data_IF_028710071089
#
_entry.id   IF_028710071089
#
_cell.length_a   1.000
_cell.length_b   1.000
_cell.length_c   1.000
_cell.angle_alpha   90.00
_cell.angle_beta   90.00
_cell.angle_gamma   90.00
#
_symmetry.space_group_name_H-M   'P 1'
#
loop_
_entity.id
_entity.type
_entity.pdbx_description
1 polymer ?
#
# COMPACT_ATOMS: atom_id res chain seq x y z
N UNK A 1 -19.14 3.28 20.82
CA UNK A 1 -17.48 2.94 20.27
C UNK A 1 -17.11 2.67 19.32
N UNK A 2 -16.64 3.87 17.66
CA UNK A 2 -16.50 3.47 16.30
C UNK A 2 -16.02 2.04 16.51
N UNK A 3 -16.29 1.11 15.99
CA UNK A 3 -15.87 -0.01 15.29
C UNK A 3 -14.33 0.23 14.52
N UNK A 4 -13.90 1.30 14.16
CA UNK A 4 -12.24 1.87 13.69
C UNK A 4 -11.19 1.72 15.10
N UNK A 5 -11.97 2.47 15.85
CA UNK A 5 -10.88 2.18 17.21
C UNK A 5 -11.14 1.32 18.18
N UNK A 6 -11.93 0.37 18.20
CA UNK A 6 -12.16 -1.22 18.55
C UNK A 6 -10.53 -1.85 17.89
N UNK A 7 -10.62 -1.48 16.38
CA UNK A 7 -9.27 -2.19 15.63
C UNK A 7 -8.22 -1.89 16.15
N UNK A 8 -8.11 -0.55 15.65
CA UNK A 8 -6.79 -0.11 16.37
C UNK A 8 -6.29 -0.30 17.47
N UNK A 9 -7.19 -0.65 18.59
CA UNK A 9 -6.56 -1.39 20.25
C UNK A 9 -6.32 -2.52 19.82
N UNK A 10 -7.06 -3.85 18.64
CA UNK A 10 -7.06 -4.54 18.93
C UNK A 10 -5.44 -5.01 18.01
N UNK A 11 -4.80 -4.07 17.34
CA UNK A 11 -4.04 -4.35 16.38
C UNK A 11 -2.72 -4.03 17.60
N UNK A 12 -2.98 -3.15 18.38
CA UNK A 12 -1.81 -2.42 19.27
C UNK A 12 -1.51 -4.05 20.62
N UNK A 13 -2.59 -4.08 20.40
CA UNK A 13 -2.11 -5.63 21.61
C UNK A 13 -1.42 -6.94 20.97
N UNK A 14 -1.78 -6.92 19.58
CA UNK A 14 -1.05 -8.24 18.85
C UNK A 14 0.12 -7.69 19.22
N UNK A 15 0.17 -6.31 18.34
CA UNK A 15 1.62 -6.04 18.35
C UNK A 15 2.22 -6.36 20.55
N UNK A 16 1.94 -6.03 21.21
CA UNK A 16 2.48 -6.18 22.20
C UNK A 16 3.03 -7.51 22.51
N UNK A 17 1.99 -7.96 22.08
CA UNK A 17 1.99 -9.58 22.48
C UNK A 17 3.32 -9.89 21.23
N UNK A 18 3.83 -9.93 20.10
CA UNK A 18 4.42 -10.64 19.37
C UNK A 18 6.09 -9.97 19.82
N UNK A 19 6.14 -8.34 20.63
CA UNK A 19 7.31 -8.27 20.74
C UNK A 19 7.43 -8.60 21.99
N UNK A 20 6.55 -9.61 23.28
CA UNK A 20 6.87 -9.89 23.66
C UNK A 20 7.26 -11.02 23.89
N UNK A 21 6.41 -12.31 22.91
CA UNK A 21 7.33 -13.69 22.07
C UNK A 21 8.87 -13.45 21.95
N UNK A 22 8.89 -11.84 20.90
CA UNK A 22 10.69 -11.94 20.41
C UNK A 22 11.50 -11.94 21.58
N UNK A 23 10.78 -11.04 22.61
CA UNK A 23 11.97 -11.28 23.94
C UNK A 23 12.21 -12.15 24.32
N UNK A 24 11.22 -12.89 24.63
CA UNK A 24 11.32 -14.51 25.78
C UNK A 24 12.10 -15.47 24.44
N UNK A 25 12.30 -14.77 22.90
CA UNK A 25 13.08 -16.05 22.26
C UNK A 25 14.39 -15.71 22.21
N UNK A 26 14.65 -14.30 22.79
CA UNK A 26 16.03 -13.96 22.85
C UNK A 26 16.30 -14.55 23.82
N UNK A 27 16.00 -14.80 24.44
CA UNK A 27 16.37 -15.08 26.00
C UNK A 27 16.80 -16.66 26.48
N UNK A 28 16.48 -17.33 25.19
CA UNK A 28 16.12 -18.98 25.18
C UNK A 28 17.94 -19.00 24.43
N UNK A 29 18.26 -20.40 24.85
CA UNK A 29 20.18 -20.45 24.37
C UNK A 29 19.64 -20.91 22.66
N UNK A 30 19.06 -20.48 21.99
CA UNK A 30 18.91 -20.46 20.55
C UNK A 30 20.33 -20.41 19.69
N UNK A 31 20.84 -21.34 18.53
CA UNK A 31 21.98 -20.72 17.90
C UNK A 31 21.65 -19.85 17.37
N UNK A 32 22.11 -18.96 16.90
CA UNK A 32 22.40 -17.80 16.29
C UNK A 32 22.55 -17.76 15.06
N UNK A 33 22.25 -19.05 14.00
CA UNK A 33 21.84 -18.73 12.82
C UNK A 33 19.91 -18.89 12.53
N UNK A 34 19.84 -19.41 13.56
CA UNK A 34 18.35 -19.94 13.71
C UNK A 34 17.64 -18.34 14.66
N UNK A 35 18.40 -17.78 15.40
CA UNK A 35 18.23 -16.08 15.76
C UNK A 35 18.36 -15.40 14.52
N UNK A 36 19.50 -14.92 13.39
CA UNK A 36 19.52 -14.53 12.42
C UNK A 36 18.13 -14.88 11.31
N UNK A 37 17.82 -15.84 11.54
CA UNK A 37 16.71 -16.44 10.74
C UNK A 37 15.38 -15.49 10.80
N UNK A 38 15.17 -15.91 12.44
CA UNK A 38 13.95 -14.94 12.83
C UNK A 38 14.04 -13.13 12.82
N UNK A 39 14.96 -12.78 12.62
CA UNK A 39 15.55 -11.28 12.31
C UNK A 39 15.23 -10.83 11.46
N UNK A 40 15.76 -12.36 10.11
CA UNK A 40 15.53 -11.60 8.73
C UNK A 40 13.87 -11.84 8.47
N UNK A 41 12.89 -12.40 9.25
CA UNK A 41 11.61 -12.37 8.70
C UNK A 41 11.15 -11.04 9.65
N UNK A 42 11.35 -10.75 10.71
CA UNK A 42 10.97 -9.86 11.36
C UNK A 42 11.20 -8.29 10.81
N UNK A 43 12.56 -8.46 10.19
CA UNK A 43 12.67 -6.92 9.64
C UNK A 43 13.19 -6.96 7.94
N UNK A 44 12.19 -7.81 6.76
CA UNK A 44 12.31 -7.56 6.01
C UNK A 44 12.22 -6.65 5.18
N UNK A 45 12.80 -6.19 4.35
CA UNK A 45 12.62 -4.68 3.73
C UNK A 45 11.25 -4.65 3.04
N UNK A 46 10.78 -3.29 3.22
CA UNK A 46 9.76 -3.11 2.13
C UNK A 46 10.19 -3.35 0.83
N UNK A 47 9.34 -4.31 0.12
CA UNK A 47 9.79 -3.99 -1.02
C UNK A 47 9.49 -2.64 -1.66
N UNK A 48 10.72 -1.34 -2.56
CA UNK A 48 10.21 -0.84 -3.16
C UNK A 48 9.36 -0.88 -4.46
N UNK A 49 8.25 -0.33 -4.65
CA UNK A 49 7.08 -0.22 -5.15
C UNK A 49 7.69 0.36 -6.70
N UNK A 50 7.74 -1.00 -7.97
CA UNK A 50 7.79 -0.29 -9.45
C UNK A 50 7.86 1.33 -9.72
N UNK A 51 8.86 1.69 -10.04
CA UNK A 51 8.47 3.11 -10.92
C UNK A 51 8.43 2.60 -12.45
N UNK A 52 6.84 3.47 -11.77
CA UNK A 52 5.52 3.72 -13.42
C UNK A 52 6.67 4.19 -14.95
N UNK A 53 7.12 4.15 -15.42
CA UNK A 53 7.34 4.47 -16.94
C UNK A 53 6.81 6.02 -17.20
N UNK A 54 7.74 7.08 -17.58
CA UNK A 54 7.16 8.48 -17.96
C UNK A 54 6.39 8.27 -18.53
N UNK A 55 6.24 7.60 -19.47
CA UNK A 55 5.31 7.39 -20.85
C UNK A 55 3.72 7.03 -19.81
N UNK A 56 3.78 6.26 -19.44
CA UNK A 56 2.87 5.77 -18.53
C UNK A 56 2.38 6.50 -17.35
N UNK A 57 2.84 7.63 -16.77
CA UNK A 57 2.78 8.38 -15.82
C UNK A 57 1.53 9.81 -16.13
N UNK A 58 0.79 10.49 -15.73
CA UNK A 58 0.26 11.71 -15.69
C UNK A 58 0.81 12.50 -16.28
N UNK A 59 0.39 13.41 -17.41
CA UNK A 59 1.16 14.73 -17.81
C UNK A 59 0.56 15.64 -17.23
N UNK A 60 -0.16 16.03 -16.24
CA UNK A 60 -0.83 17.31 -15.28
C UNK A 60 0.30 17.78 -14.55
N UNK A 61 -0.12 18.62 -13.73
CA UNK A 61 0.97 19.24 -13.13
C UNK A 61 -0.24 19.01 -11.69
N UNK A 62 0.28 18.68 -10.43
CA UNK A 62 -0.20 18.16 -8.86
C UNK A 62 -0.54 20.03 -8.95
N UNK A 63 -1.25 20.28 -7.65
CA UNK A 63 -1.98 21.55 -7.16
C UNK A 63 -0.48 22.29 -6.54
N UNK A 64 0.29 21.62 -6.04
CA UNK A 64 2.18 21.90 -6.00
C UNK A 64 2.98 22.33 -6.53
N UNK A 65 2.51 22.23 -8.05
CA UNK A 65 3.18 23.06 -9.18
C UNK A 65 3.91 21.81 -9.77
N UNK A 66 4.12 20.28 -9.13
CA UNK A 66 5.02 19.26 -9.77
C UNK A 66 4.27 18.70 -10.66
N UNK A 67 5.39 17.88 -11.29
CA UNK A 67 4.60 16.74 -12.55
C UNK A 67 4.20 15.50 -11.36
N UNK A 68 2.93 15.13 -11.89
CA UNK A 68 2.38 14.35 -11.56
C UNK A 68 2.77 12.70 -11.91
N UNK A 69 3.19 11.84 -10.70
CA UNK A 69 3.85 10.32 -11.28
C UNK A 69 2.99 9.25 -11.06
N UNK A 70 1.14 10.03 -10.82
CA UNK A 70 0.52 8.81 -10.60
C UNK A 70 -0.02 7.92 -12.13
N UNK A 71 0.10 6.97 -12.41
CA UNK A 71 -0.33 6.02 -13.82
C UNK A 71 -1.65 7.05 -14.08
N UNK A 72 -1.21 6.81 -15.43
CA UNK A 72 -2.77 7.52 -16.73
C UNK A 72 -3.95 6.12 -16.21
N UNK A 73 -4.80 6.61 -15.83
CA UNK A 73 -6.27 6.26 -16.09
C UNK A 73 -7.45 6.11 -16.72
N UNK A 74 -7.59 7.45 -17.49
CA UNK A 74 -8.41 7.61 -18.63
C UNK A 74 -8.23 9.04 -19.51
N UNK A 75 -7.78 9.20 -20.39
CA UNK A 75 -7.42 10.38 -21.16
C UNK A 75 -6.32 11.17 -21.15
N UNK A 76 -5.33 10.05 -21.43
CA UNK A 76 -4.13 10.53 -20.63
C UNK A 76 -3.50 11.14 -18.99
N UNK A 77 -4.64 11.06 -18.47
CA UNK A 77 -4.74 11.53 -16.98
C UNK A 77 -5.07 10.75 -15.80
N UNK A 78 -4.29 10.34 -14.41
CA UNK A 78 -4.59 9.87 -13.63
C UNK A 78 -5.96 10.09 -12.76
N UNK A 79 -6.82 9.16 -12.05
CA UNK A 79 -7.92 9.54 -11.35
C UNK A 79 -7.84 10.41 -10.41
N UNK A 80 -6.76 10.95 -10.02
CA UNK A 80 -6.53 12.21 -8.86
C UNK A 80 -6.31 13.89 -9.62
N UNK A 81 -6.95 13.64 -10.96
CA UNK A 81 -6.75 14.55 -11.92
C UNK A 81 -8.20 14.74 -13.45
N UNK A 82 -8.68 13.51 -13.10
CA UNK A 82 -9.97 14.09 -13.51
C UNK A 82 -10.90 14.68 -13.04
N UNK A 83 -11.90 15.31 -13.47
CA UNK A 83 -13.06 15.49 -13.40
C UNK A 83 -13.70 15.02 -12.67
N UNK A 84 -15.11 15.37 -12.17
CA UNK A 84 -16.17 14.52 -11.81
C UNK A 84 -16.92 13.85 -12.90
N UNK A 85 -17.15 14.64 -13.79
CA UNK A 85 -17.61 14.35 -15.15
C UNK A 85 -16.85 12.78 -15.47
N UNK A 86 -15.44 13.41 -15.74
CA UNK A 86 -14.79 12.19 -16.39
C UNK A 86 -14.62 11.33 -15.55
N UNK A 87 -14.67 10.67 -14.80
CA UNK A 87 -14.80 9.93 -13.55
C UNK A 87 -16.33 9.03 -13.60
N UNK A 88 -17.20 9.82 -13.60
CA UNK A 88 -18.80 8.86 -14.39
C UNK A 88 -17.97 8.32 -15.18
N UNK A 89 -18.14 8.87 -16.69
CA UNK A 89 -17.84 8.43 -17.77
C UNK A 89 -16.59 7.23 -18.12
N UNK A 90 -15.70 7.28 -16.72
CA UNK A 90 -14.82 6.32 -16.99
C UNK A 90 -15.49 5.06 -15.96
N UNK A 91 -16.03 5.02 -15.23
CA UNK A 91 -16.91 4.14 -14.60
C UNK A 91 -18.24 3.39 -15.65
N UNK A 92 -18.59 4.27 -16.08
CA UNK A 92 -19.62 3.62 -16.74
C UNK A 92 -18.87 2.70 -17.93
N UNK A 93 -17.53 3.30 -18.83
CA UNK A 93 -16.84 2.69 -19.58
C UNK A 93 -16.37 1.13 -19.13
N UNK A 94 -16.00 1.41 -17.63
CA UNK A 94 -15.44 -0.20 -17.06
C UNK A 94 -16.85 -1.40 -17.12
N UNK A 95 -17.78 -0.60 -16.42
CA UNK A 95 -19.14 -1.15 -16.20
C UNK A 95 -19.36 -2.17 -17.55
N UNK A 96 -19.43 -1.34 -18.80
CA UNK A 96 -19.70 -2.04 -19.93
C UNK A 96 -18.54 -3.36 -20.62
N UNK A 97 -17.28 -2.84 -19.51
CA UNK A 97 -16.27 -4.26 -19.98
C UNK A 97 -16.57 -5.42 -19.06
N UNK A 98 -17.15 -5.03 -17.82
CA UNK A 98 -17.53 -6.28 -17.32
C UNK A 98 -18.74 -7.00 -17.57
N UNK A 99 -19.63 -6.27 -18.11
CA UNK A 99 -20.41 -7.56 -18.75
C UNK A 99 -19.93 -8.54 -19.82
N UNK A 100 -18.86 -8.04 -20.39
CA UNK A 100 -18.43 -8.87 -22.07
C UNK A 100 -17.33 -10.03 -21.49
N UNK A 101 -17.08 -10.14 -20.64
CA UNK A 101 -16.19 -10.77 -19.93
C UNK A 101 -16.64 -11.65 -18.50
#
# INVERSE_FOLDING_TARGET
MSKTTVSKKLKLLEKSIYDDLIKKIKELDIDKNTLEKIENVLNKPKRKPPVIPLEKQCGKLTKKGERCRITVCYKRTCWAHLTTAEKEEYRELNKSILILI
#
